data_IF_091268870836
#
_entry.id   IF_091268870836
#
_cell.length_a   1.000
_cell.length_b   1.000
_cell.length_c   1.000
_cell.angle_alpha   90.00
_cell.angle_beta   90.00
_cell.angle_gamma   90.00
#
_symmetry.space_group_name_H-M   'P 1'
#
loop_
_entity.id
_entity.type
_entity.pdbx_description
1 polymer ?
#
# COMPACT_ATOMS: atom_id res chain seq x y z
N UNK A 1 -10.64 19.26 -4.44
CA UNK A 1 -9.68 19.14 -3.89
C UNK A 1 -9.58 17.52 -2.96
N UNK A 2 -10.37 17.12 -1.60
CA UNK A 2 -10.41 16.12 -1.06
C UNK A 2 -11.35 14.72 -1.42
N UNK A 3 -12.15 15.05 -2.46
CA UNK A 3 -12.53 14.43 -3.76
C UNK A 3 -11.68 13.41 -4.91
N UNK A 4 -10.58 14.01 -4.82
CA UNK A 4 -9.30 13.01 -5.68
C UNK A 4 -8.41 12.55 -4.30
N UNK A 5 -8.78 12.67 -3.27
CA UNK A 5 -7.60 12.43 -2.18
C UNK A 5 -8.57 10.71 -1.57
N UNK A 6 -10.17 10.91 -1.72
CA UNK A 6 -10.70 9.86 -1.66
C UNK A 6 -10.71 8.86 -2.55
N UNK A 7 -10.58 9.22 -4.39
CA UNK A 7 -10.02 8.48 -5.19
C UNK A 7 -9.11 7.20 -4.96
N UNK A 8 -7.57 8.53 -4.67
CA UNK A 8 -6.49 8.21 -4.34
C UNK A 8 -6.28 6.65 -3.64
N UNK A 9 -7.16 6.90 -2.61
CA UNK A 9 -7.51 6.23 -1.09
C UNK A 9 -8.34 4.73 -1.41
N UNK A 10 -9.11 4.57 -2.47
CA UNK A 10 -9.57 3.93 -2.80
C UNK A 10 -9.07 2.89 -3.78
N UNK A 11 -8.18 3.90 -5.15
CA UNK A 11 -7.54 3.36 -5.49
C UNK A 11 -6.21 2.39 -4.97
N UNK A 12 -5.51 3.08 -3.98
CA UNK A 12 -4.50 2.43 -3.39
C UNK A 12 -4.97 1.46 -2.33
N UNK A 13 -6.34 1.20 -2.05
CA UNK A 13 -6.77 0.19 -1.19
C UNK A 13 -7.48 -1.12 -2.52
N UNK A 14 -7.74 -0.93 -3.26
CA UNK A 14 -7.91 -1.70 -4.34
C UNK A 14 -6.56 -2.24 -4.98
N UNK A 15 -5.45 -1.54 -4.97
CA UNK A 15 -4.05 -2.37 -5.13
C UNK A 15 -3.73 -3.06 -3.94
N UNK A 16 -3.87 -2.55 -2.95
CA UNK A 16 -3.64 -3.74 -1.66
C UNK A 16 -4.24 -4.92 -1.95
N UNK A 17 -5.94 -4.47 -2.20
CA UNK A 17 -6.63 -5.76 -2.52
C UNK A 17 -5.86 -6.86 -3.22
N UNK A 18 -5.36 -6.45 -4.58
CA UNK A 18 -5.16 -7.17 -5.52
C UNK A 18 -3.78 -7.47 -5.39
N UNK A 19 -2.90 -7.16 -4.60
CA UNK A 19 -1.49 -8.03 -3.67
C UNK A 19 -2.07 -8.61 -2.66
N UNK A 20 -2.91 -8.86 -2.27
CA UNK A 20 -3.50 -9.93 -1.31
C UNK A 20 -2.22 -8.79 0.04
N UNK A 21 -2.45 -8.10 0.46
CA UNK A 21 -1.43 -7.15 1.11
C UNK A 21 -2.95 -6.74 2.44
N UNK A 22 -4.07 -6.54 2.67
CA UNK A 22 -5.37 -6.30 3.02
C UNK A 22 -5.05 -7.49 3.85
N UNK A 23 -5.33 -7.12 5.38
CA UNK A 23 -5.82 -8.16 6.38
C UNK A 23 -7.18 -8.75 5.81
N UNK A 24 -7.95 -10.02 6.54
CA UNK A 24 -9.03 -10.95 6.33
C UNK A 24 -9.75 -10.05 6.53
N UNK A 25 -10.08 -8.58 7.76
CA UNK A 25 -10.67 -7.95 8.13
C UNK A 25 -10.81 -7.01 6.85
N UNK A 26 -10.18 -6.49 5.66
CA UNK A 26 -10.18 -5.81 5.02
C UNK A 26 -10.09 -6.12 3.99
N UNK A 27 -10.60 -7.22 3.45
CA UNK A 27 -10.29 -7.85 2.17
C UNK A 27 -12.19 -8.14 2.27
N UNK A 28 -12.97 -8.26 2.91
CA UNK A 28 -14.52 -7.99 2.80
C UNK A 28 -14.44 -7.40 3.99
N UNK A 29 -14.91 -5.85 4.17
CA UNK A 29 -15.09 -5.56 5.55
C UNK A 29 -17.01 -5.32 5.75
N UNK A 30 -16.51 -5.44 6.90
CA UNK A 30 -18.11 -5.15 7.75
C UNK A 30 -17.56 -4.61 9.12
N UNK A 31 -19.13 -3.80 9.64
CA UNK A 31 -18.95 -3.52 11.09
C UNK A 31 -17.77 -4.01 12.39
N UNK A 32 -18.18 -5.23 12.12
CA UNK A 32 -16.96 -5.78 12.79
C UNK A 32 -16.18 -5.98 13.04
N UNK A 33 -16.37 -6.57 11.87
CA UNK A 33 -14.27 -6.64 11.27
C UNK A 33 -13.55 -5.08 10.79
N UNK A 34 -14.34 -4.00 10.47
CA UNK A 34 -13.63 -2.68 10.96
C UNK A 34 -13.36 -2.79 12.57
N UNK A 35 -13.74 -2.98 13.38
CA UNK A 35 -13.64 -2.44 14.42
C UNK A 35 -12.58 -3.71 15.10
N UNK A 36 -12.09 -4.88 14.46
CA UNK A 36 -11.52 -5.72 15.22
C UNK A 36 -10.21 -5.16 14.20
N UNK A 37 -10.45 -5.02 13.53
CA UNK A 37 -8.85 -4.15 12.53
C UNK A 37 -8.34 -3.38 12.85
N UNK A 38 -9.64 -2.31 13.55
CA UNK A 38 -8.85 -0.99 14.63
C UNK A 38 -8.32 -1.15 15.67
N UNK A 39 -8.31 -2.76 16.21
CA UNK A 39 -8.00 -3.15 17.42
C UNK A 39 -6.37 -3.87 17.14
N UNK A 40 -6.55 -4.28 15.74
CA UNK A 40 -5.55 -5.34 15.07
C UNK A 40 -4.40 -4.16 14.69
N UNK A 41 -4.59 -2.93 13.93
CA UNK A 41 -3.79 -1.87 13.67
C UNK A 41 -3.30 -1.14 14.90
N UNK A 42 -3.48 -0.65 15.48
CA UNK A 42 -3.52 -0.06 17.10
C UNK A 42 -2.44 -0.94 17.95
N UNK A 43 -2.84 -2.20 18.43
CA UNK A 43 -1.69 -2.97 19.03
C UNK A 43 -0.63 -3.54 18.39
N UNK A 44 -0.82 -3.14 17.17
CA UNK A 44 0.70 -3.39 15.76
C UNK A 44 1.56 -2.27 15.98
N UNK A 45 1.16 -1.29 15.75
CA UNK A 45 1.81 0.16 15.17
C UNK A 45 1.13 1.30 16.15
N UNK A 46 0.96 1.47 16.91
CA UNK A 46 0.38 2.74 17.54
C UNK A 46 1.65 3.76 17.65
N UNK A 47 1.43 4.66 17.46
CA UNK A 47 2.32 6.27 17.44
C UNK A 47 0.93 6.90 17.60
N UNK A 48 1.77 7.72 18.86
CA UNK A 48 1.42 9.39 19.54
C UNK A 48 0.76 10.13 18.43
N UNK A 49 0.99 10.56 17.34
CA UNK A 49 0.94 11.13 16.24
C UNK A 49 -1.01 10.75 16.08
N UNK A 50 -1.50 9.21 16.01
CA UNK A 50 -2.37 8.71 16.03
C UNK A 50 -3.55 9.02 16.98
N UNK A 51 -3.18 9.69 18.04
CA UNK A 51 -3.99 10.20 19.14
C UNK A 51 -5.22 11.25 18.99
N UNK A 52 -4.55 12.17 18.08
CA UNK A 52 -6.08 12.84 17.62
C UNK A 52 -7.07 12.52 16.92
N UNK A 53 -6.77 11.66 15.54
CA UNK A 53 -7.59 11.08 14.93
C UNK A 53 -8.38 10.24 15.67
N UNK A 54 -7.36 9.46 16.39
CA UNK A 54 -8.50 7.99 17.43
C UNK A 54 -9.31 8.91 18.11
N UNK A 55 -9.39 9.54 18.76
CA UNK A 55 -10.23 10.20 19.83
C UNK A 55 -10.64 10.77 19.34
N UNK A 56 -11.04 11.92 18.00
CA UNK A 56 -11.84 12.32 17.30
C UNK A 56 -12.72 11.42 16.69
N UNK A 57 -12.68 10.40 16.09
CA UNK A 57 -13.26 9.31 16.04
C UNK A 57 -14.31 8.44 17.21
N UNK A 58 -13.34 7.80 17.80
CA UNK A 58 -13.68 6.89 19.08
C UNK A 58 -14.22 7.52 19.87
N UNK A 59 -13.93 9.03 20.58
CA UNK A 59 -14.42 9.48 21.96
C UNK A 59 -14.58 11.03 22.11
N UNK A 60 -15.20 11.77 20.90
CA UNK A 60 -15.31 12.69 20.60
C UNK A 60 -15.29 13.62 22.25
N UNK A 61 -16.10 13.09 22.93
CA UNK A 61 -16.22 13.62 24.11
C UNK A 61 -15.26 12.65 25.77
N UNK A 62 -13.86 12.49 24.85
CA UNK A 62 -13.12 12.19 26.01
C UNK A 62 -13.41 11.35 27.19
N UNK A 63 -14.35 10.62 27.38
CA UNK A 63 -14.74 9.84 28.30
C UNK A 63 -13.95 8.71 29.05
N UNK A 64 -12.85 8.23 27.94
CA UNK A 64 -12.58 7.41 28.35
C UNK A 64 -10.94 7.74 27.85
N UNK A 65 -10.21 7.07 29.55
CA UNK A 65 -8.75 7.50 29.48
C UNK A 65 -7.77 6.45 28.78
N UNK A 66 -7.98 5.17 28.21
CA UNK A 66 -7.47 4.65 26.76
C UNK A 66 -8.56 4.62 25.39
N UNK A 67 -7.72 4.77 24.07
CA UNK A 67 -8.67 4.10 23.35
C UNK A 67 -8.89 2.77 22.68
N UNK A 68 -8.42 1.58 23.47
CA UNK A 68 -8.33 0.20 23.37
C UNK A 68 -10.22 0.06 23.68
N UNK A 69 -10.31 0.95 25.20
CA UNK A 69 -11.39 0.90 25.94
C UNK A 69 -12.38 1.74 24.81
N UNK A 70 -12.13 2.87 24.66
CA UNK A 70 -13.49 3.81 23.07
C UNK A 70 -13.40 2.83 21.80
N UNK A 71 -12.45 2.61 21.36
CA UNK A 71 -12.54 1.58 20.27
C UNK A 71 -13.70 0.25 20.55
N UNK A 72 -13.52 0.06 21.96
CA UNK A 72 -14.10 -1.75 22.00
C UNK A 72 -15.70 -1.42 22.24
N UNK A 73 -15.79 0.28 22.84
CA UNK A 73 -16.97 0.90 23.28
C UNK A 73 -17.57 1.40 21.96
N UNK A 74 -16.95 1.73 21.11
CA UNK A 74 -17.99 2.43 20.10
C UNK A 74 -19.00 1.63 18.97
N UNK A 75 -19.98 2.74 18.81
CA UNK A 75 -21.27 1.73 18.57
C UNK A 75 -21.14 1.73 16.92
N UNK A 76 -20.95 0.16 16.78
CA UNK A 76 -20.94 -0.30 15.07
C UNK A 76 -21.16 0.44 13.81
N UNK A 77 -22.93 1.10 14.40
CA UNK A 77 -23.39 1.10 13.23
C UNK A 77 -23.00 2.81 12.69
N UNK A 78 -21.95 3.57 13.58
CA UNK A 78 -21.01 4.20 13.07
C UNK A 78 -20.03 4.13 12.03
N UNK A 79 -19.29 3.01 11.99
CA UNK A 79 -18.51 2.78 10.91
C UNK A 79 -19.71 2.43 9.15
N UNK A 80 -20.92 2.54 9.69
CA UNK A 80 -21.77 2.24 8.37
C UNK A 80 -21.41 3.09 7.46
N UNK A 81 -20.66 4.53 7.41
CA UNK A 81 -20.15 5.40 6.32
C UNK A 81 -19.16 4.78 5.63
N UNK A 82 -18.18 3.96 6.42
CA UNK A 82 -17.15 3.67 6.06
C UNK A 82 -17.48 2.74 5.73
N UNK A 83 -17.95 1.56 6.02
CA UNK A 83 -18.15 0.05 5.25
C UNK A 83 -18.68 0.62 3.83
N UNK A 84 -19.83 1.19 3.63
CA UNK A 84 -20.28 2.03 2.02
C UNK A 84 -19.21 2.53 1.00
N UNK A 85 -18.46 3.35 2.14
CA UNK A 85 -17.19 4.23 1.09
C UNK A 85 -15.98 3.19 0.61
N UNK A 86 -15.64 2.08 1.21
CA UNK A 86 -14.68 0.81 1.08
C UNK A 86 -15.45 0.27 0.33
N UNK A 87 -16.30 -0.46 0.58
CA UNK A 87 -17.03 -1.58 -0.52
C UNK A 87 -17.53 -0.76 -2.20
N UNK A 88 -17.59 0.65 -2.10
CA UNK A 88 -17.86 0.87 -3.46
C UNK A 88 -19.29 1.68 -3.91
N UNK A 89 -20.11 1.42 -2.40
CA UNK A 89 -21.74 1.19 -2.49
C UNK A 89 -22.12 2.96 -2.54
N UNK A 90 -21.23 3.69 -1.71
CA UNK A 90 -21.22 4.88 -1.57
C UNK A 90 -20.44 5.77 -1.92
N UNK A 91 -20.68 7.04 -1.43
CA UNK A 91 -19.63 7.66 -0.95
C UNK A 91 -19.96 8.19 0.39
N UNK A 92 -18.73 9.05 1.33
CA UNK A 92 -18.93 9.94 2.65
C UNK A 92 -18.23 10.80 2.87
N UNK A 93 -19.11 11.63 3.06
CA UNK A 93 -19.12 13.00 3.91
C UNK A 93 -18.66 13.62 5.18
N UNK A 94 -18.49 12.06 6.17
CA UNK A 94 -17.47 12.04 7.28
C UNK A 94 -16.28 12.09 6.92
N UNK A 95 -15.10 13.11 7.33
CA UNK A 95 -13.96 13.07 6.93
C UNK A 95 -12.98 12.64 7.74
N UNK A 96 -13.72 11.84 8.89
CA UNK A 96 -12.96 11.23 10.14
C UNK A 96 -13.53 10.15 9.93
N UNK A 97 -14.06 9.67 9.33
CA UNK A 97 -14.46 8.32 8.89
C UNK A 97 -13.29 7.94 7.53
N UNK A 98 -13.34 9.29 6.79
CA UNK A 98 -12.04 8.53 5.71
C UNK A 98 -10.83 8.52 5.85
N UNK A 99 -10.25 9.90 7.05
CA UNK A 99 -8.73 9.93 8.15
C UNK A 99 -8.87 8.37 8.76
N UNK A 100 -9.66 8.14 9.51
CA UNK A 100 -9.27 6.67 9.72
C UNK A 100 -9.17 5.60 8.85
N UNK A 101 -9.90 5.65 7.79
CA UNK A 101 -9.68 4.47 6.62
C UNK A 101 -8.11 4.73 6.32
N UNK A 102 -7.80 5.86 6.03
CA UNK A 102 -6.30 6.13 5.94
C UNK A 102 -5.45 5.66 6.65
N UNK A 103 -5.73 5.93 7.94
CA UNK A 103 -4.80 5.12 8.74
C UNK A 103 -4.74 3.56 8.80
N UNK A 104 -5.80 2.96 8.39
CA UNK A 104 -6.28 1.34 8.51
C UNK A 104 -5.15 0.80 7.57
N UNK A 105 -5.12 1.77 6.53
CA UNK A 105 -4.07 0.99 5.05
C UNK A 105 -3.20 1.83 4.96
N UNK A 106 -2.54 2.56 6.39
CA UNK A 106 -1.45 2.94 5.57
C UNK A 106 -0.97 3.84 4.81
N UNK A 107 -2.31 5.20 4.51
CA UNK A 107 -2.09 5.84 3.70
C UNK A 107 -1.86 7.44 4.40
N UNK A 108 -1.41 8.71 3.82
CA UNK A 108 -1.50 9.55 4.17
C UNK A 108 -1.58 10.41 4.34
N UNK A 109 -2.68 10.89 5.44
CA UNK A 109 -3.84 12.21 5.94
C UNK A 109 -3.25 13.11 4.76
N UNK A 110 -4.76 13.39 4.44
CA UNK A 110 -5.32 14.60 4.00
C UNK A 110 -4.34 15.65 3.96
N UNK A 111 -3.88 16.20 5.04
CA UNK A 111 -3.31 17.14 5.00
C UNK A 111 -1.51 17.17 4.59
N UNK A 112 -0.98 15.96 4.79
CA UNK A 112 0.37 15.72 4.58
C UNK A 112 0.26 15.33 2.85
N UNK A 113 -0.67 14.33 2.23
CA UNK A 113 -0.98 14.40 1.14
C UNK A 113 -0.95 15.75 0.07
N UNK A 114 -1.93 16.61 0.82
CA UNK A 114 -1.70 17.81 0.17
C UNK A 114 -0.59 18.66 0.12
N UNK A 115 0.02 19.00 1.36
CA UNK A 115 0.98 19.30 1.11
C UNK A 115 2.20 18.82 0.34
N UNK A 116 2.64 17.50 -0.13
CA UNK A 116 3.37 16.81 -0.69
C UNK A 116 3.27 16.69 -2.27
N UNK A 117 1.49 16.77 -2.54
CA UNK A 117 1.14 16.88 -3.83
C UNK A 117 2.15 18.60 -4.42
N UNK A 118 1.65 20.10 -3.47
CA UNK A 118 1.77 21.64 -3.18
C UNK A 118 3.34 21.32 -3.60
N UNK A 119 3.75 20.54 -3.29
CA UNK A 119 5.83 20.95 -2.68
C UNK A 119 6.09 20.05 -4.86
N UNK A 120 5.05 19.10 -4.83
CA UNK A 120 5.73 18.52 -6.23
C UNK A 120 5.43 19.34 -7.33
N UNK A 121 4.05 19.97 -7.15
CA UNK A 121 3.64 21.35 -7.79
C UNK A 121 4.53 22.80 -8.06
N UNK A 122 4.81 22.95 -6.94
CA UNK A 122 5.85 23.96 -7.19
C UNK A 122 7.54 23.80 -7.32
N UNK A 123 7.60 22.56 -7.13
CA UNK A 123 8.90 22.05 -7.78
C UNK A 123 9.00 21.87 -9.66
N UNK A 124 8.00 21.81 -10.40
CA UNK A 124 7.78 21.31 -11.66
C UNK A 124 7.51 22.66 -11.80
N UNK A 125 6.83 23.93 -11.06
CA UNK A 125 6.90 25.53 -12.53
C UNK A 125 7.85 26.36 -12.12
N UNK A 126 9.32 25.68 -10.67
CA UNK A 126 10.11 26.22 -10.89
C UNK A 126 11.59 25.79 -12.25
N UNK A 127 11.25 24.58 -12.49
CA UNK A 127 12.30 23.87 -13.22
C UNK A 127 11.88 24.41 -14.55
N UNK A 128 10.94 24.97 -15.33
CA UNK A 128 11.01 25.22 -17.00
C UNK A 128 11.50 27.00 -16.89
N UNK A 129 12.79 27.24 -17.04
CA UNK A 129 13.44 28.35 -17.98
C UNK A 129 14.46 27.76 -18.75
N UNK A 130 14.11 26.97 -19.67
CA UNK A 130 15.21 27.52 -21.09
C UNK A 130 14.56 26.90 -21.97
N UNK A 131 14.60 27.04 -23.20
CA UNK A 131 14.56 26.21 -24.75
C UNK A 131 13.83 25.52 -24.93
N UNK A 132 12.80 26.35 -25.91
CA UNK A 132 11.62 25.80 -27.03
C UNK A 132 12.49 24.65 -27.75
N UNK A 133 11.45 23.14 -27.53
CA UNK A 133 11.21 22.41 -29.21
C UNK A 133 9.99 21.69 -28.87
N UNK A 134 8.76 21.83 -29.82
CA UNK A 134 7.99 21.52 -29.68
C UNK A 134 7.54 19.93 -30.31
N UNK A 135 6.38 19.42 -30.26
CA UNK A 135 5.88 17.90 -30.53
C UNK A 135 5.84 16.81 -30.36
N UNK A 136 5.00 15.85 -29.39
CA UNK A 136 3.81 16.00 -30.33
C UNK A 136 2.50 15.14 -29.38
N UNK A 137 1.54 15.09 -29.75
CA UNK A 137 0.08 15.19 -29.05
C UNK A 137 -0.10 13.26 -28.84
N UNK A 138 -1.11 13.66 -27.51
CA UNK A 138 -1.63 12.11 -27.56
C UNK A 138 -2.83 12.66 -27.34
N UNK A 139 -3.27 12.21 -28.12
CA UNK A 139 -5.10 11.82 -28.47
C UNK A 139 -5.87 11.86 -27.40
N UNK A 140 -6.97 12.99 -27.68
CA UNK A 140 -8.25 12.75 -27.31
C UNK A 140 -9.23 11.47 -27.33
N UNK A 141 -8.92 10.32 -27.21
CA UNK A 141 -10.37 9.44 -27.42
C UNK A 141 -11.71 9.69 -26.23
N UNK A 142 -12.82 10.03 -27.03
CA UNK A 142 -13.83 10.46 -26.50
C UNK A 142 -14.36 8.60 -26.05
N UNK A 143 -14.74 8.58 -24.54
CA UNK A 143 -15.55 7.81 -24.03
C UNK A 143 -17.12 7.29 -24.69
N UNK A 144 -17.04 7.02 -26.12
CA UNK A 144 -18.49 6.09 -26.07
C UNK A 144 -18.54 5.07 -25.57
N UNK A 145 -20.01 5.01 -24.83
CA UNK A 145 -20.39 3.54 -23.99
C UNK A 145 -20.42 2.53 -24.91
N UNK A 146 -20.37 1.47 -24.82
CA UNK A 146 -20.07 0.14 -25.53
C UNK A 146 -21.15 -0.44 -24.51
N UNK A 147 -22.36 -0.37 -25.92
CA UNK A 147 -23.73 -1.29 -25.64
C UNK A 147 -23.04 -2.88 -25.61
N UNK A 148 -23.15 -2.79 -24.67
CA UNK A 148 -22.93 -4.95 -24.50
C UNK A 148 -23.87 -5.40 -25.07
N UNK A 149 -24.04 -6.05 -26.50
CA UNK A 149 -24.94 -6.92 -27.37
C UNK A 149 -24.90 -7.99 -26.83
N UNK A 150 -25.51 -8.81 -26.54
CA UNK A 150 -25.45 -10.16 -26.23
C UNK A 150 -25.31 -11.17 -27.63
N UNK A 151 -23.98 -11.57 -27.45
CA UNK A 151 -24.08 -12.73 -28.41
C UNK A 151 -23.32 -13.97 -28.29
N UNK A 152 -23.85 -15.07 -28.57
CA UNK A 152 -23.38 -16.55 -28.00
C UNK A 152 -22.32 -16.26 -29.00
N UNK A 153 -21.01 -16.15 -28.52
CA UNK A 153 -19.75 -16.48 -29.11
C UNK A 153 -19.17 -17.19 -28.43
N UNK A 154 -18.50 -18.56 -29.20
CA UNK A 154 -17.64 -19.50 -28.54
C UNK A 154 -16.74 -19.35 -27.73
N UNK A 155 -17.68 -20.04 -26.17
CA UNK A 155 -16.92 -19.80 -25.40
C UNK A 155 -15.57 -20.35 -25.29
N UNK A 156 -15.46 -21.81 -25.40
CA UNK A 156 -13.74 -22.49 -26.01
C UNK A 156 -12.90 -21.26 -26.30
N UNK A 157 -13.12 -20.25 -27.21
CA UNK A 157 -11.67 -19.60 -27.33
C UNK A 157 -11.69 -18.10 -26.67
N UNK A 158 -12.80 -18.15 -25.66
CA UNK A 158 -12.68 -17.42 -24.72
C UNK A 158 -11.34 -18.04 -23.82
N UNK A 159 -11.99 -18.99 -23.41
CA UNK A 159 -10.93 -19.87 -22.45
C UNK A 159 -9.51 -19.93 -22.84
N UNK A 160 -9.49 -20.32 -24.09
CA UNK A 160 -8.17 -20.46 -24.56
C UNK A 160 -7.10 -19.35 -24.65
N UNK A 161 -7.88 -17.85 -24.75
CA UNK A 161 -7.15 -16.52 -24.38
C UNK A 161 -7.27 -16.41 -23.26
N UNK A 162 -8.10 -16.41 -22.24
CA UNK A 162 -7.81 -16.30 -20.48
C UNK A 162 -6.51 -17.20 -20.45
N UNK A 163 -6.42 -18.45 -20.53
CA UNK A 163 -5.48 -19.46 -19.98
C UNK A 163 -3.84 -18.61 -21.25
N UNK A 164 -3.94 -18.26 -22.35
CA UNK A 164 -2.55 -17.74 -22.63
C UNK A 164 -2.43 -16.47 -21.93
N UNK A 165 -3.26 -15.61 -21.54
CA UNK A 165 -3.20 -14.12 -21.17
C UNK A 165 -2.75 -14.25 -19.33
N UNK A 166 -3.61 -15.45 -19.02
CA UNK A 166 -3.09 -16.10 -17.96
C UNK A 166 -1.18 -16.48 -17.30
N UNK A 167 -1.04 -17.57 -18.31
CA UNK A 167 0.52 -17.44 -18.82
C UNK A 167 1.23 -16.70 -18.66
N UNK A 168 0.71 -15.69 -19.54
CA UNK A 168 1.98 -14.43 -19.79
C UNK A 168 1.88 -13.94 -18.30
N UNK A 169 0.83 -13.54 -17.95
CA UNK A 169 0.86 -12.49 -16.93
C UNK A 169 1.99 -12.87 -15.96
N UNK A 170 1.40 -14.23 -15.90
CA UNK A 170 2.12 -15.13 -14.72
C UNK A 170 3.78 -14.77 -14.68
N UNK A 171 4.30 -15.27 -16.27
CA UNK A 171 5.70 -14.80 -16.70
C UNK A 171 5.98 -13.33 -16.29
N UNK A 172 5.13 -12.40 -16.57
CA UNK A 172 5.12 -11.15 -16.08
C UNK A 172 5.75 -11.15 -14.75
N UNK A 173 4.92 -11.25 -14.25
CA UNK A 173 4.64 -11.30 -12.26
C UNK A 173 5.86 -12.14 -12.11
N UNK A 174 6.39 -13.36 -12.67
CA UNK A 174 7.76 -14.24 -11.60
C UNK A 174 8.84 -12.65 -12.14
N UNK A 175 8.73 -12.02 -13.29
CA UNK A 175 9.99 -11.42 -13.20
C UNK A 175 9.65 -9.87 -12.60
N UNK A 176 8.57 -9.36 -11.87
CA UNK A 176 8.73 -8.19 -10.66
C UNK A 176 8.72 -8.54 -9.35
N UNK A 177 8.55 -9.96 -9.19
CA UNK A 177 9.38 -10.41 -7.67
C UNK A 177 10.71 -9.65 -8.11
N UNK A 178 11.47 -9.85 -8.16
CA UNK A 178 12.77 -9.41 -8.54
C UNK A 178 13.17 -7.79 -8.75
N UNK A 179 12.03 -6.83 -8.26
CA UNK A 179 12.90 -5.22 -8.25
C UNK A 179 13.82 -5.07 -6.97
N UNK A 180 14.43 -5.52 -6.75
CA UNK A 180 16.00 -5.36 -6.08
C UNK A 180 16.48 -4.54 -6.42
N UNK A 181 16.66 -3.52 -6.11
CA UNK A 181 17.65 -2.34 -6.97
C UNK A 181 19.00 -2.92 -6.85
N UNK A 182 19.52 -2.77 -8.20
CA UNK A 182 20.80 -3.18 -8.63
C UNK A 182 21.75 -1.90 -8.04
N UNK A 183 22.88 -2.44 -8.03
CA UNK A 183 23.71 -1.11 -7.32
C UNK A 183 24.36 -0.22 -8.84
N UNK A 184 24.40 0.95 -8.51
CA UNK A 184 24.85 1.73 -9.37
C UNK A 184 26.56 1.09 -9.28
N UNK A 185 27.63 1.99 -10.86
CA UNK A 185 29.03 1.94 -10.50
C UNK A 185 29.64 1.82 -9.20
N UNK A 186 29.10 3.31 -8.42
CA UNK A 186 30.03 3.98 -7.36
C UNK A 186 29.30 2.99 -5.82
N UNK A 187 28.08 2.42 -6.38
CA UNK A 187 27.71 2.02 -4.46
C UNK A 187 28.45 0.63 -4.68
N UNK A 188 29.62 0.09 -3.88
CA UNK A 188 30.18 -0.78 -3.73
C UNK A 188 29.44 -1.76 -2.48
N UNK A 189 28.72 -0.41 -1.37
CA UNK A 189 27.74 -1.36 -0.03
C UNK A 189 26.67 -1.63 -0.02
N UNK A 190 26.36 -2.40 1.36
CA UNK A 190 25.16 -2.62 1.16
C UNK A 190 24.77 -2.61 2.13
N UNK A 191 23.23 -2.07 2.70
CA UNK A 191 22.57 -2.21 4.17
C UNK A 191 21.31 -3.47 4.36
N UNK A 192 20.82 -3.80 5.45
CA UNK A 192 19.90 -4.28 5.57
C UNK A 192 18.57 -3.10 5.61
N UNK A 193 17.64 -2.92 5.34
CA UNK A 193 16.55 -2.40 5.27
C UNK A 193 15.42 -2.74 6.63
N UNK A 194 15.50 -4.05 7.23
CA UNK A 194 14.70 -5.08 7.94
C UNK A 194 14.11 -5.96 6.86
N UNK A 195 13.89 -5.71 5.77
CA UNK A 195 13.14 -6.77 5.00
C UNK A 195 13.94 -7.29 3.82
N UNK A 196 15.21 -6.66 3.37
CA UNK A 196 15.65 -7.60 2.15
C UNK A 196 17.30 -5.50 2.40
N UNK A 197 18.13 -6.31 1.11
CA UNK A 197 19.75 -5.46 1.38
C UNK A 197 18.76 -4.53 0.06
N UNK A 198 19.92 -3.37 -0.04
CA UNK A 198 19.88 -2.39 -0.35
C UNK A 198 21.10 -1.87 -0.50
N UNK A 199 21.73 -1.53 -2.08
CA UNK A 199 22.90 -1.20 -2.46
C UNK A 199 23.26 0.63 -1.58
N UNK A 200 24.36 0.70 -1.43
CA UNK A 200 24.86 2.24 -1.12
C UNK A 200 26.02 2.79 -0.86
N UNK A 201 26.47 3.74 -1.15
CA UNK A 201 27.80 3.94 -0.92
C UNK A 201 28.30 3.44 0.47
N UNK A 202 30.08 3.40 0.21
CA UNK A 202 30.42 2.85 1.47
C UNK A 202 30.55 3.85 2.66
N UNK A 203 31.21 5.86 2.21
CA UNK A 203 30.85 6.15 3.20
C UNK A 203 30.22 7.08 3.60
N UNK A 204 28.75 6.04 3.54
CA UNK A 204 27.48 6.74 3.65
C UNK A 204 27.04 6.05 5.07
N UNK A 205 26.88 7.84 5.82
CA UNK A 205 26.64 7.34 7.89
C UNK A 205 24.78 7.63 7.88
N UNK A 206 24.72 6.45 7.92
CA UNK A 206 23.26 5.70 8.42
C UNK A 206 22.86 4.96 9.84
N UNK A 207 22.82 6.02 10.80
CA UNK A 207 22.73 5.58 12.33
C UNK A 207 21.65 4.50 12.83
N UNK A 208 22.73 3.99 13.24
CA UNK A 208 22.18 2.48 13.74
C UNK A 208 22.08 1.40 12.64
N UNK A 209 22.51 1.52 11.80
CA UNK A 209 22.20 0.86 10.14
C UNK A 209 23.93 -0.49 9.73
N UNK A 210 23.89 -1.10 10.17
CA UNK A 210 25.26 -1.85 9.68
C UNK A 210 24.94 -2.02 8.31
N UNK A 211 26.46 -1.28 7.76
CA UNK A 211 26.67 -1.19 6.12
C UNK A 211 27.73 -2.42 6.11
N UNK A 212 27.69 -3.21 4.84
CA UNK A 212 28.64 -4.15 4.99
C UNK A 212 28.84 -4.12 3.69
N UNK A 213 30.15 -4.78 3.03
CA UNK A 213 30.58 -4.78 1.28
C UNK A 213 29.73 -5.45 0.98
N UNK A 214 29.12 -5.22 -0.26
CA UNK A 214 28.43 -5.46 -1.72
C UNK A 214 28.77 -7.29 -1.98
N UNK A 215 27.33 -8.08 -1.51
CA UNK A 215 27.70 -9.26 -2.28
C UNK A 215 26.15 -9.28 -2.93
N UNK A 216 26.16 -9.76 -4.46
CA UNK A 216 25.32 -9.40 -5.11
C UNK A 216 24.22 -10.56 -5.01
N UNK A 217 24.59 -11.63 -4.97
CA UNK A 217 24.49 -13.07 -4.49
C UNK A 217 23.42 -12.66 -3.51
N UNK A 218 23.74 -12.33 -2.38
CA UNK A 218 23.00 -11.73 -1.15
C UNK A 218 21.99 -10.75 -1.06
N UNK A 219 22.50 -9.67 -2.12
CA UNK A 219 21.24 -8.71 -2.39
C UNK A 219 19.91 -9.35 -3.06
N UNK A 220 20.30 -9.89 -4.17
CA UNK A 220 19.10 -10.17 -4.83
C UNK A 220 18.19 -11.67 -4.06
N UNK A 221 19.06 -12.77 -3.25
CA UNK A 221 18.27 -13.71 -2.55
C UNK A 221 17.90 -13.60 -1.38
N UNK A 222 18.15 -12.39 -0.74
CA UNK A 222 17.92 -12.95 1.11
C UNK A 222 17.01 -11.86 0.95
N UNK A 223 16.30 -11.92 1.90
CA UNK A 223 14.93 -10.96 1.57
C UNK A 223 14.23 -11.84 3.10
N UNK A 224 13.25 -11.14 3.98
CA UNK A 224 13.06 -11.51 5.41
C UNK A 224 11.45 -12.11 4.27
N UNK A 225 11.57 -13.41 5.40
CA UNK A 225 9.81 -14.18 4.74
C UNK A 225 8.75 -13.52 5.29
N UNK A 226 7.93 -12.97 4.53
CA UNK A 226 6.58 -12.54 5.06
C UNK A 226 5.78 -12.90 6.47
N UNK A 227 5.44 -12.88 7.26
CA UNK A 227 4.68 -13.40 8.34
C UNK A 227 3.34 -14.73 7.58
N UNK A 228 2.62 -14.29 6.47
CA UNK A 228 1.56 -15.33 6.06
C UNK A 228 2.42 -16.12 5.01
N UNK A 229 3.69 -15.92 4.82
CA UNK A 229 4.41 -17.02 3.91
C UNK A 229 4.80 -18.45 4.71
N UNK A 230 3.87 -19.48 4.41
CA UNK A 230 4.26 -20.91 5.80
C UNK A 230 5.82 -21.52 4.85
N UNK A 231 6.77 -21.24 5.79
CA UNK A 231 7.94 -22.30 6.02
C UNK A 231 7.88 -23.73 5.81
N UNK A 232 8.18 -24.19 4.46
CA UNK A 232 8.08 -25.57 4.40
C UNK A 232 8.94 -26.65 4.84
N UNK A 233 8.95 -27.86 4.52
CA UNK A 233 10.04 -29.08 4.56
C UNK A 233 10.77 -28.30 3.38
N UNK A 234 10.44 -27.71 2.44
CA UNK A 234 11.65 -27.11 0.88
C UNK A 234 12.35 -26.57 1.48
N UNK A 235 12.07 -25.62 2.43
CA UNK A 235 12.85 -24.19 2.81
C UNK A 235 14.30 -24.95 4.04
N UNK A 236 13.90 -26.20 4.38
CA UNK A 236 15.05 -26.39 5.34
C UNK A 236 16.86 -26.77 4.14
N UNK A 237 17.58 -25.46 5.56
CA UNK A 237 18.91 -25.32 4.75
C UNK A 237 18.78 -24.13 4.01
N UNK A 238 17.71 -23.49 3.39
CA UNK A 238 17.68 -22.19 3.02
C UNK A 238 17.47 -21.12 3.34
N UNK A 239 17.06 -20.75 4.87
CA UNK A 239 16.99 -20.21 5.67
C UNK A 239 17.74 -19.61 6.91
N UNK A 240 17.82 -18.73 6.88
CA UNK A 240 18.06 -17.98 8.71
C UNK A 240 17.68 -17.53 9.54
N UNK A 241 17.92 -17.76 10.80
CA UNK A 241 16.58 -17.49 11.82
C UNK A 241 18.00 -16.29 12.93
N UNK A 242 17.70 -15.35 12.67
CA UNK A 242 18.49 -14.24 14.04
C UNK A 242 17.62 -14.15 15.23
N UNK A 243 18.13 -14.77 16.03
CA UNK A 243 17.64 -14.04 17.32
C UNK A 243 17.52 -12.19 17.55
N UNK A 244 16.41 -11.60 17.44
CA UNK A 244 16.74 -10.41 17.62
C UNK A 244 15.81 -10.63 19.18
N UNK A 245 16.91 -10.31 20.43
CA UNK A 245 16.17 -10.42 22.09
C UNK A 245 15.93 -11.68 22.56
N UNK A 246 17.03 -11.74 23.31
CA UNK A 246 16.24 -13.05 24.50
C UNK A 246 16.40 -12.27 26.03
#
# INVERSE_FOLDING_TARGET
MFDIYKKKLRAHYTILKDHCQLSENLENPNRTKLKNECLRVYRKKYNSTDDEMLRSFFDPENRYNDHIISIEKFELDKFRPLVSFIKGDGDTRDEDAIKLFAWLINFPFYREWKNKRNTIEKYNVDSSNDDVVTTDQLHQETENPLKFKNSRTNIALIFLAVLLIGKLAFYLWTIQISNVRMPDQAEKCMYWTGYHYEPVLCDEIKPGLNIIPLNIDKLKRMSKIPFFVKVTNRDVGKLWRAKIDG
#
